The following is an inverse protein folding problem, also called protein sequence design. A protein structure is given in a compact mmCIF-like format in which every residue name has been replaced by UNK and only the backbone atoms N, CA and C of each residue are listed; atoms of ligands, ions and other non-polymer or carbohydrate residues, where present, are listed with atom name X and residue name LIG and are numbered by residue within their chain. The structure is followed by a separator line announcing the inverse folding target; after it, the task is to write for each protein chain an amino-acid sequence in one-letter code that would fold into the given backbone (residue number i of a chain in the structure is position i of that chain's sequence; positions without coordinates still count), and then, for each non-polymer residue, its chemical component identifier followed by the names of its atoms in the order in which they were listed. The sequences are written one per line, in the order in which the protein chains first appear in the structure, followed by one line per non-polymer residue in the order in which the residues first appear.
data_IF_144371362733
#
_entry.id   IF_144371362733
#
_cell.length_a   1.000
_cell.length_b   1.000
_cell.length_c   1.000
_cell.angle_alpha   90.00
_cell.angle_beta   90.00
_cell.angle_gamma   90.00
#
_symmetry.space_group_name_H-M   'P 1'
#
loop_
_entity.id
_entity.type
_entity.pdbx_description
1 polymer ?
#
# COMPACT_ATOMS: atom_id res chain seq x y z
N UNK A 1 7.49 -2.19 -2.76
CA UNK A 1 6.97 -1.54 -3.28
C UNK A 1 7.43 -0.75 -4.21
N UNK A 2 6.63 -0.91 -5.68
CA UNK A 2 7.01 0.10 -6.70
C UNK A 2 5.68 0.73 -7.15
N UNK A 3 5.87 1.72 -8.24
CA UNK A 3 4.86 2.09 -8.97
C UNK A 3 4.22 1.52 -9.92
N UNK A 4 5.02 0.58 -10.14
CA UNK A 4 4.17 -0.59 -11.06
C UNK A 4 2.65 -1.69 -10.60
N UNK A 5 2.92 -1.10 -8.59
CA UNK A 5 1.67 -2.16 -7.95
C UNK A 5 0.30 -1.27 -7.87
N UNK A 6 0.97 0.36 -8.05
CA UNK A 6 -0.33 1.08 -7.97
C UNK A 6 -1.78 0.91 -8.91
N UNK A 7 -1.38 0.49 -10.25
CA UNK A 7 -2.83 0.24 -10.81
C UNK A 7 -3.94 -0.77 -10.31
N UNK A 8 -3.07 -1.89 -9.51
CA UNK A 8 -3.59 -2.90 -8.69
C UNK A 8 -4.19 -2.63 -7.49
N UNK A 9 -3.76 -1.58 -6.86
CA UNK A 9 -4.23 -1.07 -5.55
C UNK A 9 -5.31 -0.11 -5.86
N UNK A 10 -5.23 0.43 -6.85
CA UNK A 10 -6.64 1.17 -6.94
C UNK A 10 -7.71 0.66 -7.57
N UNK A 11 -7.35 -0.66 -8.02
CA UNK A 11 -8.31 -1.58 -8.40
C UNK A 11 -9.08 -2.00 -7.18
N UNK A 12 -8.10 -2.42 -6.11
CA UNK A 12 -8.39 -3.04 -4.69
C UNK A 12 -9.13 -1.90 -4.14
N UNK A 13 -9.06 -0.45 -3.79
CA UNK A 13 -9.48 0.36 -3.41
C UNK A 13 -11.24 0.97 -3.57
N UNK A 14 -11.33 -0.30 -5.12
CA UNK A 14 -12.96 -0.13 -5.58
C UNK A 14 -13.63 -1.38 -5.45
N UNK A 15 -12.69 -2.53 -4.85
CA UNK A 15 -13.54 -3.27 -4.11
C UNK A 15 -13.81 -3.16 -2.64
N UNK A 16 -15.12 -3.34 -2.09
CA UNK A 16 -16.08 -2.83 -1.00
C UNK A 16 -15.41 -4.50 0.13
N UNK A 17 -14.87 -5.07 -0.19
CA UNK A 17 -14.82 -6.57 0.50
C UNK A 17 -13.11 -5.68 1.34
N UNK A 18 -12.08 -5.87 -0.23
CA UNK A 18 -10.95 -5.40 0.45
C UNK A 18 -10.88 -3.89 1.21
N UNK A 19 -11.83 -2.78 0.78
CA UNK A 19 -11.39 -1.74 1.31
C UNK A 19 -12.21 -2.05 2.76
N UNK A 20 -13.10 -3.18 3.25
CA UNK A 20 -13.44 -2.99 4.88
C UNK A 20 -12.58 -3.76 5.60
N UNK A 21 -11.67 -4.78 4.62
CA UNK A 21 -10.67 -5.33 5.53
C UNK A 21 -9.33 -4.87 5.53
N UNK A 22 -8.73 -3.78 4.55
CA UNK A 22 -7.73 -3.10 4.84
C UNK A 22 -6.69 -2.63 6.08
N UNK A 23 -8.05 -1.86 6.60
CA UNK A 23 -7.65 -1.43 8.02
C UNK A 23 -9.04 -0.93 8.50
N UNK A 24 -8.63 -0.30 9.74
CA UNK A 24 -10.38 0.21 11.07
C UNK A 24 -10.34 1.57 10.34
N UNK A 25 -9.76 2.29 9.59
CA UNK A 25 -10.53 3.29 8.89
C UNK A 25 -11.43 3.01 7.92
N UNK A 26 -12.64 4.10 7.90
CA UNK A 26 -13.86 3.97 7.22
C UNK A 26 -13.50 3.45 5.91
N UNK A 27 -14.02 2.60 4.97
CA UNK A 27 -13.57 2.29 3.80
C UNK A 27 -14.26 2.84 2.81
N UNK A 28 -13.23 3.43 2.24
CA UNK A 28 -13.86 4.82 1.00
C UNK A 28 -12.99 4.48 -0.35
N UNK A 29 -13.82 4.83 -1.42
CA UNK A 29 -12.80 4.68 -2.51
C UNK A 29 -11.53 5.48 -2.91
N UNK A 30 -10.40 5.31 -3.29
CA UNK A 30 -9.44 5.83 -3.04
C UNK A 30 -9.37 6.40 -4.95
N UNK A 31 -8.77 7.70 -5.09
CA UNK A 31 -8.59 8.20 -6.39
C UNK A 31 -6.94 8.11 -6.56
N UNK A 32 -6.82 7.80 -7.86
CA UNK A 32 -5.41 7.37 -8.41
C UNK A 32 -4.36 8.75 -7.62
N UNK A 33 -5.19 9.87 -7.75
CA UNK A 33 -3.88 10.70 -6.82
C UNK A 33 -3.96 10.95 -5.34
N UNK A 34 -4.68 9.83 -4.85
CA UNK A 34 -4.65 9.91 -3.54
C UNK A 34 -3.74 8.67 -2.98
N UNK A 35 -3.28 7.69 -4.23
CA UNK A 35 -2.92 6.50 -3.92
C UNK A 35 -1.26 6.89 -4.44
N UNK A 36 -1.12 7.99 -5.58
CA UNK A 36 0.18 8.54 -5.55
C UNK A 36 0.96 9.02 -4.40
N UNK A 37 0.06 10.01 -3.73
CA UNK A 37 0.53 10.68 -3.03
C UNK A 37 0.91 9.86 -1.49
N UNK A 38 -0.02 8.93 -0.90
CA UNK A 38 0.17 7.76 -0.49
C UNK A 38 1.42 6.90 -0.37
N UNK A 39 1.76 6.43 -1.65
CA UNK A 39 3.00 5.92 -2.03
C UNK A 39 4.39 6.75 -1.70
N UNK A 40 4.24 8.19 -2.09
CA UNK A 40 5.19 9.18 -2.16
C UNK A 40 5.94 9.56 -0.71
N UNK A 41 4.43 9.59 -0.14
CA UNK A 41 4.60 9.69 1.61
C UNK A 41 5.29 8.35 2.31
N UNK A 42 5.10 7.19 1.61
CA UNK A 42 5.99 5.60 2.09
C UNK A 42 7.10 5.76 1.74
N UNK A 43 7.73 6.06 0.66
CA UNK A 43 8.95 6.09 -0.09
C UNK A 43 9.79 7.39 1.04
N UNK A 44 9.36 8.23 1.46
CA UNK A 44 10.10 9.52 2.07
C UNK A 44 9.99 9.22 3.79
N UNK A 45 9.26 8.16 4.30
CA UNK A 45 9.50 7.44 5.25
C UNK A 45 10.47 6.77 6.55
N UNK A 46 11.19 7.34 7.24
CA UNK A 46 12.21 7.08 7.69
C UNK A 46 11.92 6.46 9.08
N UNK A 47 10.60 5.96 9.58
CA UNK A 47 10.22 5.35 10.53
C UNK A 47 8.82 3.69 10.03
N UNK A 48 9.01 4.11 8.74
CA UNK A 48 8.56 3.18 8.52
C UNK A 48 8.67 2.28 6.99
N UNK A 49 8.33 1.07 6.57
CA UNK A 49 8.55 0.63 5.24
C UNK A 49 7.12 -0.35 4.84
N UNK A 50 6.77 -0.15 3.39
CA UNK A 50 6.36 -0.56 3.00
C UNK A 50 6.44 -1.82 1.98
N UNK A 51 6.33 -3.22 2.08
CA UNK A 51 6.87 -4.28 1.22
C UNK A 51 6.04 -4.74 0.72
N UNK A 52 5.68 -4.46 -0.93
CA UNK A 52 4.97 -5.43 -1.37
C UNK A 52 5.32 -6.99 -1.62
N UNK A 53 3.73 -7.46 -1.65
CA UNK A 53 4.05 -9.27 -1.53
C UNK A 53 3.40 -9.68 -3.23
N UNK A 54 4.22 -9.83 -3.68
CA UNK A 54 4.39 -10.65 -4.97
C UNK A 54 4.48 -12.06 -5.30
N UNK A 55 3.73 -12.38 -6.38
CA UNK A 55 3.42 -14.27 -6.75
C UNK A 55 5.05 -14.01 -7.75
N UNK A 56 5.38 -15.60 -7.00
CA UNK A 56 6.95 -15.53 -7.68
C UNK A 56 6.70 -15.85 -9.32
N UNK A 57 5.86 -16.06 -9.96
CA UNK A 57 5.80 -16.27 -11.04
C UNK A 57 4.92 -15.28 -11.78
N UNK A 58 5.74 -14.59 -12.65
CA UNK A 58 4.81 -13.26 -12.83
C UNK A 58 4.29 -12.02 -12.29
N UNK A 59 4.70 -10.78 -12.29
CA UNK A 59 4.80 -10.02 -11.33
C UNK A 59 3.35 -9.34 -10.66
N UNK A 60 2.36 -10.23 -10.60
CA UNK A 60 1.46 -10.59 -9.33
C UNK A 60 1.13 -9.57 -8.04
N UNK A 61 1.32 -8.34 -7.95
CA UNK A 61 0.76 -8.05 -6.78
C UNK A 61 -0.15 -8.70 -5.91
N UNK A 62 -0.08 -9.29 -4.86
CA UNK A 62 -1.11 -10.29 -4.05
C UNK A 62 -1.70 -9.15 -2.64
N UNK A 63 -0.67 -8.34 -2.20
CA UNK A 63 -0.87 -7.51 -1.22
C UNK A 63 0.39 -6.97 -0.67
N UNK A 64 0.02 -6.17 0.47
CA UNK A 64 1.30 -5.84 1.14
C UNK A 64 1.51 -5.62 2.54
N UNK A 65 2.77 -5.18 3.53
CA UNK A 65 2.59 -5.07 4.80
C UNK A 65 3.36 -3.88 4.59
N UNK A 66 2.91 -2.78 5.65
CA UNK A 66 3.67 -1.85 6.19
C UNK A 66 4.14 -2.47 7.81
N UNK A 67 5.75 -2.16 8.27
CA UNK A 67 5.92 -1.80 9.08
C UNK A 67 6.28 -0.50 9.70
N UNK A 68 5.82 -0.25 10.91
CA UNK A 68 5.89 1.42 10.88
C UNK A 68 6.37 1.61 12.69
N UNK A 69 6.64 2.77 13.17
CA UNK A 69 6.87 2.59 14.61
C UNK A 69 8.26 2.67 14.78
N UNK A 70 9.17 2.70 13.67
CA UNK A 70 10.60 2.25 14.04
C UNK A 70 11.58 2.95 14.79
N UNK A 71 12.18 2.83 16.04
CA UNK A 71 13.28 3.55 16.52
C UNK A 71 14.63 3.33 16.52
N UNK A 72 15.10 4.32 15.34
CA UNK A 72 16.83 4.30 15.82
C UNK A 72 17.32 4.67 16.67
N UNK A 73 18.51 3.87 17.38
CA UNK A 73 19.19 4.47 18.34
C UNK A 73 20.53 4.99 17.48
N UNK A 74 20.48 6.38 17.76
CA UNK A 74 21.62 7.28 17.37
C UNK A 74 23.47 7.19 18.34
#
# INVERSE_FOLDING_TARGET
MTSDDLPTMIRWSHDSEFARLLDSNPAYPKTESMLDQWFEESQKASDAFTLAIHLLDGDGLLGFVETSGIEWTN
#
